data_IF_095231421943
#
_entry.id   IF_095231421943
#
_cell.length_a   1.000
_cell.length_b   1.000
_cell.length_c   1.000
_cell.angle_alpha   90.00
_cell.angle_beta   90.00
_cell.angle_gamma   90.00
#
_symmetry.space_group_name_H-M   'P 1'
#
loop_
_entity.id
_entity.type
_entity.pdbx_description
1 polymer ?
#
# COMPACT_ATOMS: atom_id res chain seq x y z
N UNK A 1 56.88 -32.80 32.58
CA UNK A 1 55.05 -32.53 33.32
C UNK A 1 54.44 -32.38 32.37
N UNK A 2 54.23 -33.70 31.70
CA UNK A 2 52.57 -33.63 30.36
C UNK A 2 51.57 -32.94 31.12
N UNK A 3 51.11 -31.64 30.45
CA UNK A 3 49.74 -31.45 31.07
C UNK A 3 48.95 -32.27 30.15
N UNK A 4 47.85 -32.81 30.79
CA UNK A 4 46.82 -33.55 30.49
C UNK A 4 45.58 -33.46 29.26
N UNK A 5 46.31 -33.89 28.16
CA UNK A 5 45.31 -33.20 26.97
C UNK A 5 43.73 -33.61 27.01
N UNK A 6 43.33 -34.06 27.92
CA UNK A 6 41.91 -33.63 28.42
C UNK A 6 41.84 -32.02 29.21
N UNK A 7 42.58 -31.89 29.06
CA UNK A 7 41.86 -30.03 30.24
C UNK A 7 41.94 -28.72 28.95
N UNK A 8 42.83 -29.67 27.55
CA UNK A 8 42.74 -28.97 26.63
C UNK A 8 41.26 -29.03 25.81
N UNK A 9 41.28 -30.03 25.90
CA UNK A 9 39.78 -30.25 25.16
C UNK A 9 38.23 -29.97 25.77
N UNK A 10 38.72 -29.69 27.68
CA UNK A 10 37.46 -29.84 28.35
C UNK A 10 37.35 -28.03 27.74
N UNK A 11 38.77 -26.99 27.53
CA UNK A 11 38.49 -25.59 27.46
C UNK A 11 37.85 -25.68 26.31
N UNK A 12 38.36 -26.00 25.13
CA UNK A 12 37.86 -25.94 23.84
C UNK A 12 36.20 -26.23 23.20
N UNK A 13 35.75 -27.03 24.08
CA UNK A 13 34.40 -27.71 24.28
C UNK A 13 33.50 -26.13 24.91
N UNK A 14 33.91 -26.28 26.13
CA UNK A 14 33.39 -24.95 26.78
C UNK A 14 33.12 -23.83 26.01
N UNK A 15 34.19 -23.38 25.77
CA UNK A 15 34.51 -22.41 24.57
C UNK A 15 33.69 -22.25 23.21
N UNK A 16 33.28 -23.40 22.52
CA UNK A 16 32.50 -23.52 21.58
C UNK A 16 31.05 -23.75 21.68
N UNK A 17 30.73 -24.24 23.26
CA UNK A 17 29.62 -24.14 23.44
C UNK A 17 29.03 -22.60 24.17
N UNK A 18 29.89 -21.85 24.54
CA UNK A 18 29.58 -20.29 24.99
C UNK A 18 29.56 -19.42 24.00
N UNK A 19 30.01 -19.71 22.70
CA UNK A 19 30.73 -18.94 21.65
C UNK A 19 28.37 -19.45 20.78
N UNK A 20 28.35 -20.54 20.27
CA UNK A 20 27.06 -21.08 20.14
C UNK A 20 25.63 -20.55 20.71
N UNK A 21 26.45 -20.61 22.62
CA UNK A 21 24.98 -19.48 23.25
C UNK A 21 24.90 -18.47 22.92
N UNK A 22 26.07 -17.80 22.69
CA UNK A 22 25.99 -15.78 22.78
C UNK A 22 25.69 -16.13 20.99
N UNK A 23 25.79 -16.90 20.24
CA UNK A 23 25.06 -16.37 18.98
C UNK A 23 23.54 -17.23 18.81
N UNK A 24 23.43 -17.91 19.67
CA UNK A 24 21.72 -18.38 19.81
C UNK A 24 21.01 -17.18 20.47
N UNK A 25 21.59 -17.06 21.00
CA UNK A 25 21.20 -16.07 22.49
C UNK A 25 20.95 -14.55 21.25
N UNK A 26 21.65 -14.02 20.63
CA UNK A 26 21.97 -13.03 19.85
C UNK A 26 20.71 -13.06 18.80
N UNK A 27 20.79 -13.95 17.84
CA UNK A 27 19.93 -14.35 16.87
C UNK A 27 18.46 -14.15 17.35
N UNK A 28 18.38 -14.78 18.46
CA UNK A 28 17.01 -15.09 19.11
C UNK A 28 16.27 -13.03 19.51
N UNK A 29 17.22 -12.70 19.70
CA UNK A 29 16.63 -11.44 20.32
C UNK A 29 17.22 -10.21 19.94
N UNK A 30 17.39 -10.31 18.28
CA UNK A 30 17.41 -10.09 17.24
C UNK A 30 15.60 -9.78 16.51
N UNK A 31 14.96 -9.79 17.27
CA UNK A 31 13.08 -9.68 17.22
C UNK A 31 12.98 -8.21 16.51
N UNK A 32 12.71 -7.54 15.45
CA UNK A 32 12.21 -6.71 15.09
C UNK A 32 13.00 -5.45 15.01
N UNK A 33 14.06 -5.23 14.61
CA UNK A 33 14.49 -3.87 13.87
C UNK A 33 12.78 -3.70 13.01
N UNK A 34 11.89 -3.14 13.47
CA UNK A 34 11.14 -2.67 12.58
C UNK A 34 12.08 -1.14 12.15
N UNK A 35 12.74 -0.95 10.88
CA UNK A 35 13.11 -0.45 10.04
C UNK A 35 11.50 0.75 10.21
N UNK A 36 11.44 1.53 11.26
CA UNK A 36 10.96 2.51 10.78
C UNK A 36 11.97 3.86 10.12
N UNK A 37 11.54 3.34 8.87
CA UNK A 37 11.99 4.07 7.67
C UNK A 37 10.70 5.42 7.66
N UNK A 38 11.26 6.42 8.90
CA UNK A 38 10.51 7.38 8.69
C UNK A 38 11.27 8.12 7.26
N UNK A 39 10.58 8.56 6.10
CA UNK A 39 10.47 8.68 5.02
C UNK A 39 10.81 10.31 5.47
N UNK A 40 11.90 11.30 6.07
CA UNK A 40 12.24 12.25 6.39
C UNK A 40 12.75 13.01 5.58
N UNK A 41 12.65 12.78 4.13
CA UNK A 41 12.49 13.46 2.76
C UNK A 41 11.24 13.19 1.93
N UNK A 42 10.46 14.23 1.94
CA UNK A 42 9.41 14.46 0.81
C UNK A 42 10.44 14.80 -0.46
N UNK A 43 10.29 13.70 -1.06
CA UNK A 43 10.68 13.57 -2.88
C UNK A 43 10.30 14.79 -3.14
N UNK A 44 10.30 16.23 -3.50
CA UNK A 44 10.44 17.39 -4.44
C UNK A 44 9.89 17.05 -5.78
N UNK A 45 8.66 16.79 -6.16
CA UNK A 45 8.01 16.78 -7.77
C UNK A 45 9.11 17.40 -8.65
N UNK A 46 10.12 17.63 -8.38
CA UNK A 46 11.04 18.31 -9.69
C UNK A 46 11.95 17.67 -9.50
N UNK A 47 12.27 16.82 -8.62
CA UNK A 47 13.67 16.06 -8.36
C UNK A 47 13.50 14.75 -9.33
N UNK A 48 14.64 14.77 -10.16
CA UNK A 48 14.56 13.42 -11.38
C UNK A 48 14.54 12.04 -10.92
N UNK A 49 14.99 11.96 -9.43
CA UNK A 49 14.23 10.66 -8.78
C UNK A 49 12.93 10.16 -8.47
N UNK A 50 12.27 11.35 -8.62
CA UNK A 50 10.27 11.29 -8.46
C UNK A 50 9.99 10.48 -8.88
N UNK A 51 9.59 10.19 -9.71
CA UNK A 51 9.03 8.91 -10.71
C UNK A 51 9.46 8.11 -10.01
N UNK A 52 10.64 7.28 -10.09
CA UNK A 52 11.60 6.16 -9.64
C UNK A 52 11.46 5.61 -8.34
N UNK A 53 11.16 6.98 -7.22
CA UNK A 53 11.00 6.56 -5.78
C UNK A 53 9.36 6.20 -5.26
N UNK A 54 9.17 7.13 -5.93
CA UNK A 54 7.36 7.17 -5.82
C UNK A 54 6.83 5.97 -6.45
N UNK A 55 7.34 5.53 -8.07
CA UNK A 55 6.70 4.34 -8.63
C UNK A 55 7.05 2.98 -7.59
N UNK A 56 8.15 2.82 -6.74
CA UNK A 56 8.65 1.82 -5.67
C UNK A 56 7.44 1.79 -4.57
N UNK A 57 6.80 2.74 -4.48
CA UNK A 57 5.89 2.99 -3.36
C UNK A 57 4.41 2.35 -3.86
N UNK A 58 4.42 3.05 -4.84
CA UNK A 58 2.77 2.97 -4.91
C UNK A 58 2.35 1.96 -5.80
N UNK A 59 3.20 1.09 -6.35
CA UNK A 59 3.28 -0.12 -7.24
C UNK A 59 2.59 0.10 -8.76
N UNK A 60 1.63 0.73 -9.05
CA UNK A 60 2.09 1.36 -10.28
C UNK A 60 2.41 2.13 -11.30
N UNK A 61 2.94 1.44 -12.22
CA UNK A 61 4.01 2.33 -12.78
C UNK A 61 3.50 3.46 -13.32
N UNK A 62 4.15 4.78 -13.31
CA UNK A 62 3.47 5.90 -14.14
C UNK A 62 3.42 6.07 -15.23
N UNK A 63 2.26 6.10 -16.34
CA UNK A 63 1.65 6.50 -17.66
C UNK A 63 1.39 7.83 -17.44
N UNK A 64 2.00 8.38 -18.92
CA UNK A 64 1.99 9.82 -19.56
C UNK A 64 0.86 9.41 -20.73
N UNK A 65 0.29 11.43 -20.78
CA UNK A 65 -0.61 11.47 -21.70
C UNK A 65 -1.75 11.42 -21.05
N UNK A 66 -2.35 11.63 -19.57
CA UNK A 66 -3.01 11.59 -18.72
C UNK A 66 -3.74 13.10 -19.00
N UNK A 67 -4.80 13.16 -19.19
CA UNK A 67 -5.74 14.54 -19.10
C UNK A 67 -6.15 14.35 -17.40
N UNK A 68 -5.78 15.78 -17.02
CA UNK A 68 -5.80 15.80 -15.34
C UNK A 68 -7.04 17.04 -15.25
N UNK A 69 -8.26 16.83 -14.32
CA UNK A 69 -9.01 18.34 -14.44
C UNK A 69 -9.04 18.39 -13.09
N UNK A 70 -8.68 19.84 -12.34
CA UNK A 70 -8.96 19.33 -10.82
C UNK A 70 -10.24 19.62 -10.49
N UNK A 71 -10.87 19.29 -9.47
CA UNK A 71 -12.39 19.56 -9.13
C UNK A 71 -12.62 19.83 -7.77
N UNK A 72 -13.10 21.02 -7.14
CA UNK A 72 -13.17 21.66 -6.03
C UNK A 72 -14.64 21.21 -5.21
N UNK A 73 -14.24 20.44 -4.11
CA UNK A 73 -14.98 20.05 -3.48
C UNK A 73 -16.55 19.68 -3.64
N UNK A 74 -17.52 19.08 -3.02
CA UNK A 74 -18.87 18.41 -3.81
C UNK A 74 -19.73 19.10 -5.05
N UNK A 75 -19.89 20.41 -4.95
CA UNK A 75 -20.46 21.20 -5.80
C UNK A 75 -19.74 20.97 -7.22
N UNK A 76 -18.26 20.54 -7.66
CA UNK A 76 -17.77 20.18 -8.82
C UNK A 76 -17.65 18.70 -8.97
N UNK A 77 -17.61 18.01 -7.84
CA UNK A 77 -17.17 16.66 -7.85
C UNK A 77 -18.23 15.79 -7.79
N UNK A 78 -19.37 16.16 -7.58
CA UNK A 78 -20.78 15.35 -7.72
C UNK A 78 -21.01 15.55 -8.88
N UNK A 79 -21.42 16.66 -9.61
CA UNK A 79 -21.67 16.49 -11.26
C UNK A 79 -21.21 16.29 -12.29
N UNK A 80 -20.13 15.90 -11.84
CA UNK A 80 -18.60 15.12 -12.82
C UNK A 80 -18.89 13.54 -12.94
N UNK A 81 -18.70 13.37 -11.74
CA UNK A 81 -18.81 11.89 -11.32
C UNK A 81 -20.02 11.38 -12.09
N UNK A 82 -21.76 11.67 -11.49
CA UNK A 82 -22.63 11.43 -12.34
C UNK A 82 -22.63 11.65 -13.76
N UNK A 83 -21.83 12.76 -14.48
CA UNK A 83 -22.08 13.29 -15.88
C UNK A 83 -21.09 11.44 -16.37
N UNK A 84 -20.18 11.65 -15.71
CA UNK A 84 -18.97 10.14 -16.19
C UNK A 84 -19.59 8.74 -15.96
N UNK A 85 -20.91 8.13 -14.94
CA UNK A 85 -21.55 7.30 -14.74
C UNK A 85 -22.31 7.34 -15.62
N UNK A 86 -22.87 8.53 -16.21
CA UNK A 86 -24.12 8.62 -17.19
C UNK A 86 -23.60 8.45 -18.69
N UNK A 87 -22.45 8.63 -19.16
CA UNK A 87 -21.94 8.43 -20.38
C UNK A 87 -20.73 7.09 -20.20
N UNK A 88 -21.05 6.16 -19.60
CA UNK A 88 -20.10 5.41 -19.55
C UNK A 88 -20.54 4.27 -20.41
N UNK A 89 -19.96 3.71 -21.22
CA UNK A 89 -20.38 3.07 -22.42
C UNK A 89 -20.25 1.30 -21.89
N UNK A 90 -18.94 0.64 -21.19
CA UNK A 90 -18.37 -0.69 -21.29
C UNK A 90 -18.70 -1.03 -19.40
N UNK A 91 -18.00 -0.42 -18.46
CA UNK A 91 -17.70 -0.81 -17.01
C UNK A 91 -17.99 0.52 -16.44
N UNK A 92 -18.33 0.77 -15.42
CA UNK A 92 -18.46 1.81 -13.89
C UNK A 92 -17.78 0.76 -13.12
N UNK A 93 -17.14 1.06 -12.17
CA UNK A 93 -15.81 0.77 -10.78
C UNK A 93 -16.59 2.00 -10.00
N UNK A 94 -16.95 1.68 -8.81
CA UNK A 94 -17.60 2.76 -8.40
C UNK A 94 -17.10 2.42 -6.66
N UNK A 95 -16.20 2.85 -5.91
CA UNK A 95 -15.89 2.71 -4.61
C UNK A 95 -16.39 3.96 -3.46
N UNK A 96 -16.79 4.15 -2.41
CA UNK A 96 -17.02 4.58 -1.72
C UNK A 96 -16.97 4.53 -0.19
N UNK A 97 -16.65 5.09 0.60
CA UNK A 97 -16.52 4.87 2.29
C UNK A 97 -17.77 4.72 3.13
N UNK A 98 -18.49 6.46 2.56
CA UNK A 98 -19.52 6.63 3.16
C UNK A 98 -20.61 7.14 1.80
N UNK A 99 -21.66 6.20 1.74
CA UNK A 99 -22.85 6.20 1.73
C UNK A 99 -24.34 6.12 2.02
N UNK A 100 -25.00 6.96 2.22
CA UNK A 100 -26.08 7.54 2.86
C UNK A 100 -27.35 7.86 1.80
N UNK A 101 -28.23 7.74 2.86
CA UNK A 101 -29.86 8.36 2.08
C UNK A 101 -29.58 9.59 2.05
N UNK A 102 -30.21 9.87 0.52
CA UNK A 102 -30.59 11.58 0.51
C UNK A 102 -30.48 11.74 -1.02
N UNK A 103 -30.67 12.84 -1.54
CA UNK A 103 -31.29 13.03 -2.77
C UNK A 103 -29.98 13.01 -4.00
N UNK A 104 -28.59 13.23 -3.01
CA UNK A 104 -27.43 12.58 -4.51
C UNK A 104 -27.30 11.24 -4.59
N UNK A 105 -27.43 10.75 -2.90
CA UNK A 105 -27.36 8.93 -2.92
C UNK A 105 -28.33 8.39 -3.59
N UNK A 106 -29.28 8.68 -3.88
CA UNK A 106 -30.61 8.51 -4.67
C UNK A 106 -29.90 8.55 -6.41
N UNK A 107 -30.15 9.68 -6.56
CA UNK A 107 -29.08 10.27 -7.79
C UNK A 107 -28.27 8.96 -8.16
N UNK A 108 -27.20 8.88 -7.37
CA UNK A 108 -26.24 8.08 -7.43
C UNK A 108 -26.90 6.48 -7.99
N UNK A 109 -27.27 5.79 -7.20
CA UNK A 109 -28.39 4.59 -7.04
C UNK A 109 -29.11 4.39 -8.26
N UNK A 110 -29.46 5.24 -8.48
CA UNK A 110 -30.56 5.41 -9.63
C UNK A 110 -30.09 5.17 -11.19
N UNK A 111 -29.36 6.33 -11.12
CA UNK A 111 -28.35 6.09 -12.82
C UNK A 111 -27.13 5.30 -12.69
N UNK A 112 -26.68 4.95 -11.55
CA UNK A 112 -25.67 3.50 -11.11
C UNK A 112 -26.98 1.64 -12.25
N UNK A 113 -27.81 1.56 -11.13
CA UNK A 113 -28.86 0.69 -11.87
C UNK A 113 -29.37 1.04 -13.18
N UNK A 114 -29.98 2.24 -13.71
CA UNK A 114 -29.81 2.28 -14.94
C UNK A 114 -29.08 1.89 -15.92
N UNK A 115 -27.51 2.38 -15.95
CA UNK A 115 -26.37 2.04 -16.54
C UNK A 115 -26.39 0.40 -16.60
N UNK A 116 -26.44 -0.33 -15.85
CA UNK A 116 -26.21 -1.45 -15.41
C UNK A 116 -27.37 -2.00 -16.00
N UNK A 117 -28.84 -1.65 -16.05
CA UNK A 117 -29.69 -2.56 -16.79
C UNK A 117 -29.66 -2.32 -18.52
N UNK A 118 -28.75 -1.29 -18.90
CA UNK A 118 -28.49 -0.95 -20.29
C UNK A 118 -27.48 -1.34 -21.16
N UNK A 119 -26.43 -2.48 -20.19
CA UNK A 119 -25.70 -3.73 -20.16
C UNK A 119 -24.58 -3.31 -20.13
N UNK A 120 -24.13 -2.22 -19.01
CA UNK A 120 -23.18 -1.45 -18.58
C UNK A 120 -22.61 -2.16 -17.41
N UNK A 121 -21.45 -2.99 -17.41
CA UNK A 121 -21.09 -3.64 -16.26
C UNK A 121 -20.78 -2.94 -14.88
N UNK A 122 -21.50 -2.71 -13.73
CA UNK A 122 -21.40 -1.87 -12.74
C UNK A 122 -20.94 -3.07 -11.78
N UNK A 123 -19.58 -2.54 -10.53
CA UNK A 123 -19.30 -2.72 -9.81
C UNK A 123 -19.46 -1.86 -8.82
N UNK A 124 -19.89 -2.14 -7.51
CA UNK A 124 -20.24 -1.27 -6.49
C UNK A 124 -19.42 -1.87 -5.33
N UNK A 125 -18.39 -1.25 -4.21
CA UNK A 125 -17.93 -1.58 -3.13
C UNK A 125 -18.09 -0.51 -2.40
N UNK A 126 -18.80 -0.86 -1.03
CA UNK A 126 -18.98 0.43 -0.01
C UNK A 126 -18.81 -0.43 1.40
N UNK A 127 -17.83 0.62 2.11
CA UNK A 127 -17.86 0.10 3.73
C UNK A 127 -19.12 0.41 4.74
#
# INVERSE_FOLDING_TARGET
MKKPKSSLRLIMTVTVIVVFTVLFLANFMNSHQELSYVVSESVSTHNPYFTKSIGKILDPTFVEGNKIDILLNGEEILPSMLNAIGSAQHTITFESYIYWSGDIGERFARMLAERARNGVMVHILLD
#
